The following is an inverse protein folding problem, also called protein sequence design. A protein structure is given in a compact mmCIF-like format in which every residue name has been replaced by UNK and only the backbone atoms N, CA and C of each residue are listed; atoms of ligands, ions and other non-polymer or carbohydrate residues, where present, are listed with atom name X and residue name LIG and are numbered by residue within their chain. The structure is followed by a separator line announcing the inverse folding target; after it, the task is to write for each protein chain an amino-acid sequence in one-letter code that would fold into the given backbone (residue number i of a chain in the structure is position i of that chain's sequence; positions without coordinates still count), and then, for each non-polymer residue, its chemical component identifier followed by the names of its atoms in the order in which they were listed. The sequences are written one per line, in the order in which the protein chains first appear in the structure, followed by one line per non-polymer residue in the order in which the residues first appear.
data_IF_306321122293
#
_entry.id   IF_306321122293
#
_cell.length_a   1.000
_cell.length_b   1.000
_cell.length_c   1.000
_cell.angle_alpha   90.00
_cell.angle_beta   90.00
_cell.angle_gamma   90.00
#
_symmetry.space_group_name_H-M   'P 1'
#
loop_
_entity.id
_entity.type
_entity.pdbx_description
1 polymer ?
#
# COMPACT_ATOMS: atom_id res chain seq x y z
N UNK A 1 -21.11 -33.56 8.58
CA UNK A 1 -21.29 -31.83 9.06
C UNK A 1 -20.02 -31.45 8.33
N UNK A 2 -19.11 -31.63 7.89
CA UNK A 2 -17.82 -30.96 7.19
C UNK A 2 -18.16 -30.51 6.05
N UNK A 3 -19.17 -30.50 5.44
CA UNK A 3 -19.65 -29.60 4.19
C UNK A 3 -20.37 -28.67 4.34
N UNK A 4 -21.09 -28.62 5.19
CA UNK A 4 -21.61 -27.25 5.26
C UNK A 4 -21.07 -26.22 6.23
N UNK A 5 -19.84 -26.59 7.03
CA UNK A 5 -18.81 -25.47 7.86
C UNK A 5 -17.63 -25.08 6.25
N UNK A 6 -17.54 -26.55 5.55
CA UNK A 6 -16.71 -25.24 4.22
C UNK A 6 -17.48 -24.67 3.80
N UNK A 7 -18.73 -24.91 3.13
CA UNK A 7 -19.72 -24.49 2.61
C UNK A 7 -19.86 -23.10 3.11
N UNK A 8 -19.67 -22.89 4.40
CA UNK A 8 -19.95 -21.80 4.95
C UNK A 8 -18.96 -20.28 5.22
N UNK A 9 -17.39 -21.19 4.64
CA UNK A 9 -16.20 -20.60 4.09
C UNK A 9 -16.13 -20.20 2.68
N UNK A 10 -17.03 -20.66 2.22
CA UNK A 10 -17.13 -19.89 0.83
C UNK A 10 -18.29 -19.48 0.44
N UNK A 11 -19.11 -18.90 0.89
CA UNK A 11 -19.88 -17.54 1.17
C UNK A 11 -19.29 -16.61 0.79
N UNK A 12 -19.78 -16.88 -0.34
CA UNK A 12 -18.66 -15.24 -1.04
C UNK A 12 -19.61 -14.00 -0.12
N UNK A 13 -18.69 -13.59 0.14
CA UNK A 13 -18.28 -12.33 0.84
C UNK A 13 -19.42 -11.09 -0.45
N UNK A 14 -20.62 -11.29 -0.47
CA UNK A 14 -21.43 -10.63 -1.57
C UNK A 14 -21.22 -9.10 -1.01
N UNK A 15 -20.71 -8.16 -1.13
CA UNK A 15 -20.60 -6.68 -0.28
C UNK A 15 -22.20 -6.20 -0.68
N UNK A 16 -23.08 -6.25 0.29
CA UNK A 16 -24.34 -6.08 0.33
C UNK A 16 -24.19 -4.53 -0.34
N UNK A 17 -24.99 -3.64 -1.44
CA UNK A 17 -24.47 -2.54 -2.23
C UNK A 17 -24.68 -1.22 -0.91
N UNK A 18 -25.80 -1.90 0.34
CA UNK A 18 -26.03 -0.96 1.11
C UNK A 18 -25.12 -0.79 2.04
N UNK A 19 -23.83 -1.40 2.10
CA UNK A 19 -22.55 -1.62 2.86
C UNK A 19 -21.70 -0.60 2.23
N UNK A 20 -21.59 -0.27 0.79
CA UNK A 20 -21.06 0.65 0.35
C UNK A 20 -21.43 2.73 0.80
N UNK A 21 -22.45 2.67 1.19
CA UNK A 21 -23.33 4.09 1.39
C UNK A 21 -22.71 4.27 2.89
N UNK A 22 -22.47 3.45 3.96
CA UNK A 22 -22.04 2.90 5.17
C UNK A 22 -20.37 3.28 5.15
N UNK A 23 -19.70 2.80 4.68
CA UNK A 23 -18.16 3.02 4.07
C UNK A 23 -17.81 4.19 3.75
N UNK A 24 -18.11 5.06 3.02
CA UNK A 24 -17.48 5.35 2.66
C UNK A 24 -18.67 6.77 2.50
N UNK A 25 -17.98 8.08 2.19
CA UNK A 25 -19.09 9.32 2.00
C UNK A 25 -19.24 9.14 0.93
N UNK A 26 -20.78 9.88 0.97
CA UNK A 26 -21.93 9.92 -0.07
C UNK A 26 -21.32 10.01 -1.42
N UNK A 27 -20.43 10.95 -2.10
CA UNK A 27 -20.07 11.17 -3.07
C UNK A 27 -19.24 9.79 -3.79
N UNK A 28 -18.15 9.31 -2.78
CA UNK A 28 -17.48 8.25 -3.36
C UNK A 28 -18.32 6.74 -3.79
N UNK A 29 -19.29 6.91 -2.20
CA UNK A 29 -20.23 5.38 -2.85
C UNK A 29 -21.73 5.54 -4.16
N UNK A 30 -21.75 6.75 -4.13
CA UNK A 30 -22.49 6.79 -5.24
C UNK A 30 -21.43 6.75 -6.29
N UNK A 31 -20.17 6.96 -6.36
CA UNK A 31 -19.23 6.59 -7.61
C UNK A 31 -19.12 4.91 -7.79
N UNK A 32 -18.43 4.32 -6.62
CA UNK A 32 -18.48 3.45 -6.34
C UNK A 32 -19.72 2.23 -6.78
N UNK A 33 -20.67 2.75 -6.84
CA UNK A 33 -21.59 2.24 -6.99
C UNK A 33 -22.26 1.94 -8.58
N UNK A 34 -22.07 3.42 -9.19
CA UNK A 34 -21.98 3.73 -10.60
C UNK A 34 -21.03 2.76 -10.72
N UNK A 35 -19.80 2.89 -10.78
CA UNK A 35 -18.54 2.02 -11.58
C UNK A 35 -18.93 0.50 -11.37
N UNK A 36 -19.20 -0.17 -10.35
CA UNK A 36 -19.95 -1.57 -10.15
C UNK A 36 -21.19 -1.89 -11.34
N UNK A 37 -22.08 -0.83 -11.48
CA UNK A 37 -23.64 -1.19 -12.50
C UNK A 37 -22.55 -1.19 -13.37
N UNK A 38 -21.56 -0.65 -14.28
CA UNK A 38 -21.19 0.21 -15.52
C UNK A 38 -20.25 -0.64 -15.80
N UNK A 39 -19.20 -1.25 -15.01
CA UNK A 39 -18.06 -2.10 -15.28
C UNK A 39 -18.74 -3.74 -14.48
N UNK A 40 -19.88 -3.92 -13.62
CA UNK A 40 -19.77 -4.79 -13.21
C UNK A 40 -18.57 -5.69 -12.95
N UNK A 41 -17.74 -4.92 -12.27
CA UNK A 41 -16.27 -5.64 -11.66
C UNK A 41 -16.58 -5.92 -10.27
N UNK A 42 -15.85 -6.71 -9.40
CA UNK A 42 -15.42 -6.70 -7.84
C UNK A 42 -15.86 -5.46 -7.04
N UNK A 43 -16.43 -5.34 -6.19
CA UNK A 43 -16.32 -4.28 -5.55
C UNK A 43 -15.35 -4.09 -4.52
N UNK A 44 -15.08 -4.81 -4.22
CA UNK A 44 -13.44 -5.04 -3.41
C UNK A 44 -12.46 -4.19 -4.20
N UNK A 45 -12.23 -4.73 -5.43
CA UNK A 45 -11.21 -3.71 -6.60
C UNK A 45 -11.68 -2.20 -7.22
N UNK A 46 -12.67 -1.98 -7.39
CA UNK A 46 -13.21 -0.82 -7.53
C UNK A 46 -12.97 0.25 -6.36
N UNK A 47 -13.43 -0.16 -4.64
CA UNK A 47 -13.74 0.87 -3.55
C UNK A 47 -11.88 0.52 -3.05
N UNK A 48 -10.76 -0.46 -3.15
CA UNK A 48 -9.59 -0.55 -2.73
C UNK A 48 -9.37 0.42 -3.97
N UNK A 49 -9.35 0.64 -5.05
CA UNK A 49 -8.69 1.53 -6.38
C UNK A 49 -8.51 3.35 -5.72
N UNK A 50 -10.04 3.42 -5.81
CA UNK A 50 -10.56 4.50 -5.17
C UNK A 50 -9.73 5.05 -4.28
N UNK A 51 -10.09 3.90 -3.05
CA UNK A 51 -9.24 4.38 -1.94
C UNK A 51 -7.39 4.71 -2.16
N UNK A 52 -7.07 3.99 -2.72
CA UNK A 52 -5.39 4.11 -3.43
C UNK A 52 -5.26 5.11 -4.15
N UNK A 53 -6.54 5.54 -5.16
CA UNK A 53 -6.15 7.03 -5.69
C UNK A 53 -6.15 8.37 -5.16
N UNK A 54 -7.24 7.92 -4.00
CA UNK A 54 -7.36 9.08 -2.46
C UNK A 54 -5.94 9.20 -1.73
N UNK A 55 -5.48 8.03 -1.44
CA UNK A 55 -4.45 8.25 -0.61
C UNK A 55 -3.18 8.64 -1.33
N UNK A 56 -3.05 8.47 -2.35
CA UNK A 56 -1.63 8.52 -3.69
C UNK A 56 -2.13 10.36 -3.64
N UNK A 57 -3.37 11.34 -4.13
CA UNK A 57 -2.94 12.64 -4.02
C UNK A 57 -3.25 13.29 -2.91
N UNK A 58 -3.92 12.21 -1.79
CA UNK A 58 -3.77 13.46 -0.69
C UNK A 58 -2.46 13.07 0.37
N UNK A 59 -1.65 12.68 0.15
CA UNK A 59 -0.46 11.85 0.70
C UNK A 59 0.46 13.16 0.65
N UNK A 60 0.25 13.90 0.02
CA UNK A 60 1.49 15.30 0.25
C UNK A 60 0.65 16.38 1.06
N UNK A 61 -0.96 16.53 0.94
CA UNK A 61 -2.08 17.50 0.99
C UNK A 61 -1.88 17.61 2.42
N UNK A 62 -2.20 16.24 3.47
CA UNK A 62 -2.46 16.37 4.92
C UNK A 62 -1.92 15.18 5.21
N UNK A 63 -1.83 15.42 6.60
CA UNK A 63 -1.32 14.69 7.51
C UNK A 63 -2.26 14.43 8.81
N UNK A 64 -2.07 13.35 9.53
CA UNK A 64 -2.89 13.45 10.89
C UNK A 64 -1.94 13.00 12.13
N UNK A 65 -2.49 13.66 13.29
CA UNK A 65 -2.09 13.27 14.14
C UNK A 65 -2.58 12.30 14.84
N UNK A 66 -1.85 11.33 15.38
CA UNK A 66 -1.87 10.07 16.18
C UNK A 66 -2.10 10.71 17.67
N UNK A 67 -2.92 10.46 18.22
CA UNK A 67 -3.18 10.69 19.43
C UNK A 67 -2.85 10.38 20.57
N UNK A 68 -2.00 8.84 20.71
CA UNK A 68 -1.23 9.00 21.35
C UNK A 68 -0.14 9.19 21.72
N UNK A 69 0.51 9.03 20.28
CA UNK A 69 1.93 9.42 19.91
C UNK A 69 2.26 11.39 19.53
N UNK A 70 1.07 11.69 19.52
CA UNK A 70 1.14 13.27 19.08
C UNK A 70 1.96 13.83 18.21
N UNK A 71 2.38 13.00 17.22
CA UNK A 71 3.11 12.75 15.99
C UNK A 71 2.24 13.43 14.61
N UNK A 72 2.82 13.62 13.88
CA UNK A 72 2.11 13.67 12.87
C UNK A 72 2.46 12.26 11.86
N UNK A 73 1.19 11.74 10.98
CA UNK A 73 1.34 10.58 9.91
C UNK A 73 0.95 10.76 8.84
N UNK A 74 1.38 10.52 8.12
CA UNK A 74 1.03 10.69 6.60
C UNK A 74 -0.39 9.77 6.29
N UNK A 75 -0.97 10.11 5.24
CA UNK A 75 -1.94 9.94 4.56
C UNK A 75 -1.76 8.77 3.36
N UNK A 76 -0.76 8.30 3.80
CA UNK A 76 -0.43 6.84 2.41
C UNK A 76 -0.61 5.30 3.17
N UNK A 77 -1.57 5.37 2.72
CA UNK A 77 -2.17 3.42 2.61
C UNK A 77 -1.42 2.33 1.87
N UNK A 78 -1.33 1.31 2.69
CA UNK A 78 -0.68 0.31 1.42
C UNK A 78 -1.75 -0.59 1.63
N UNK A 79 -2.25 -0.99 0.38
CA UNK A 79 -3.49 -2.02 0.25
C UNK A 79 -2.97 -2.76 -0.98
N UNK A 80 -3.28 -4.26 -0.62
CA UNK A 80 -3.28 -5.48 -1.70
C UNK A 80 -4.51 -6.09 -1.65
N UNK A 81 -5.27 -6.66 -3.07
CA UNK A 81 -6.36 -7.22 -3.54
C UNK A 81 -5.71 -8.48 -4.10
N UNK A 82 -6.31 -9.25 -3.32
CA UNK A 82 -6.38 -11.10 -4.06
C UNK A 82 -7.38 -10.92 -5.02
N UNK A 83 -7.39 -11.06 -6.03
CA UNK A 83 -8.07 -11.63 -7.25
C UNK A 83 -7.81 -12.38 -8.16
N UNK A 84 -8.77 -13.25 -8.67
CA UNK A 84 -8.32 -14.54 -9.90
C UNK A 84 -8.10 -13.32 -11.10
N UNK A 85 -7.30 -14.17 -12.26
CA UNK A 85 -7.19 -14.05 -13.47
C UNK A 85 -8.41 -13.68 -13.80
N UNK A 86 -8.47 -12.70 -14.68
CA UNK A 86 -9.51 -12.01 -15.89
C UNK A 86 -10.70 -11.43 -14.90
N UNK A 87 -10.59 -11.26 -13.18
CA UNK A 87 -11.22 -10.24 -12.78
C UNK A 87 -11.56 -8.74 -13.32
N UNK A 88 -10.59 -8.36 -13.67
CA UNK A 88 -10.88 -7.02 -14.53
C UNK A 88 -10.27 -6.08 -13.82
N UNK A 89 -8.46 -6.27 -12.87
CA UNK A 89 -7.24 -5.49 -12.21
C UNK A 89 -6.93 -4.84 -12.85
N UNK A 90 -6.41 -4.54 -14.64
CA UNK A 90 -5.78 -3.41 -15.36
C UNK A 90 -7.48 -2.80 -15.74
N UNK A 91 -8.54 -3.15 -15.84
CA UNK A 91 -9.17 -2.26 -16.09
C UNK A 91 -9.65 -1.21 -15.08
N UNK A 92 -9.73 -1.72 -14.24
CA UNK A 92 -10.74 -1.09 -12.93
C UNK A 92 -9.49 -0.01 -12.38
N UNK A 93 -8.34 -0.02 -12.25
CA UNK A 93 -7.05 0.63 -12.52
C UNK A 93 -6.68 1.65 -13.18
N UNK A 94 -6.78 1.08 -14.47
CA UNK A 94 -6.29 2.72 -15.39
C UNK A 94 -8.19 3.32 -15.64
N UNK A 95 -9.33 2.95 -15.39
CA UNK A 95 -10.59 3.53 -15.04
C UNK A 95 -10.00 4.62 -14.06
N UNK A 96 -9.75 4.33 -12.93
CA UNK A 96 -9.88 5.43 -11.59
C UNK A 96 -9.04 5.88 -11.30
N UNK A 97 -7.38 5.32 -11.64
CA UNK A 97 -6.05 5.65 -11.33
C UNK A 97 -5.72 6.70 -12.45
N UNK A 98 -6.73 6.86 -13.77
CA UNK A 98 -6.16 7.92 -14.71
C UNK A 98 -5.66 9.39 -14.62
N UNK A 99 -6.11 9.90 -13.72
CA UNK A 99 -5.72 11.10 -13.30
C UNK A 99 -4.40 11.20 -12.98
N UNK A 100 -3.99 10.14 -11.80
CA UNK A 100 -2.64 10.11 -11.67
C UNK A 100 -1.41 10.33 -12.32
N UNK A 101 -1.80 8.93 -13.21
CA UNK A 101 -0.85 8.50 -14.76
C UNK A 101 -1.16 9.90 -15.38
N UNK A 102 -1.83 10.27 -15.92
CA UNK A 102 -1.92 12.31 -16.63
C UNK A 102 -1.05 13.17 -16.37
N UNK A 103 -1.19 12.73 -14.80
CA UNK A 103 0.01 13.68 -14.05
C UNK A 103 1.62 12.85 -13.84
N UNK A 104 1.61 11.81 -14.05
CA UNK A 104 2.71 11.40 -14.14
C UNK A 104 3.52 11.48 -15.39
N UNK A 105 2.74 11.17 -16.44
CA UNK A 105 3.47 11.88 -17.61
C UNK A 105 3.64 13.16 -18.29
N UNK A 106 2.96 13.98 -17.30
CA UNK A 106 3.12 15.39 -17.53
C UNK A 106 4.67 16.07 -17.06
N UNK A 107 4.78 14.62 -15.21
CA UNK A 107 5.61 15.20 -15.17
C UNK A 107 7.39 14.74 -16.00
N UNK A 108 7.05 13.69 -16.51
CA UNK A 108 7.97 13.29 -17.20
C UNK A 108 8.27 14.18 -18.33
N UNK A 109 7.22 14.55 -19.10
CA UNK A 109 7.63 15.59 -20.54
C UNK A 109 7.78 17.04 -19.96
N UNK A 110 7.66 17.36 -18.89
CA UNK A 110 8.56 18.65 -18.24
C UNK A 110 10.19 18.32 -17.87
N UNK A 111 10.20 17.07 -16.94
CA UNK A 111 11.91 16.80 -17.17
C UNK A 111 12.29 16.69 -18.37
N UNK A 112 11.65 16.62 -19.37
CA UNK A 112 12.34 15.96 -20.67
C UNK A 112 12.84 17.62 -21.55
N UNK A 113 11.67 18.44 -20.75
CA UNK A 113 11.87 19.97 -21.46
C UNK A 113 13.16 20.51 -21.11
N UNK A 114 13.44 20.34 -19.67
CA UNK A 114 14.43 20.68 -18.69
C UNK A 114 15.60 19.77 -18.95
N UNK A 115 15.61 18.48 -19.32
CA UNK A 115 16.16 17.98 -19.51
C UNK A 115 17.52 18.28 -20.99
N UNK A 116 16.65 18.24 -21.43
CA UNK A 116 17.15 19.53 -23.38
C UNK A 116 17.65 20.83 -22.60
N UNK A 117 17.00 21.63 -22.20
CA UNK A 117 18.26 23.13 -21.91
C UNK A 117 19.19 22.45 -20.91
N UNK A 118 19.11 21.54 -20.15
CA UNK A 118 20.53 21.60 -19.35
C UNK A 118 21.62 20.77 -20.41
N UNK A 119 21.17 19.73 -21.34
CA UNK A 119 22.16 19.38 -22.29
C UNK A 119 22.99 20.83 -23.49
N UNK A 120 22.04 21.45 -23.74
CA UNK A 120 22.05 22.75 -23.78
C UNK A 120 23.39 23.49 -23.55
N UNK A 121 22.73 23.87 -22.11
CA UNK A 121 23.54 24.94 -21.12
C UNK A 121 24.82 24.25 -20.47
N UNK A 122 24.78 22.85 -20.71
CA UNK A 122 25.84 22.29 -20.36
C UNK A 122 27.22 22.25 -21.22
N UNK A 123 26.68 22.35 -22.32
CA UNK A 123 27.34 22.12 -24.10
C UNK A 123 28.16 23.64 -23.59
N UNK A 124 27.39 24.28 -23.63
CA UNK A 124 27.91 26.21 -23.19
C UNK A 124 29.14 26.40 -22.63
N UNK A 125 28.65 25.18 -21.35
CA UNK A 125 29.50 25.47 -19.90
C UNK A 125 30.70 24.69 -20.40
N UNK A 126 30.47 23.83 -20.87
CA UNK A 126 31.69 23.11 -20.88
C UNK A 126 32.98 23.59 -22.36
N UNK A 127 32.13 24.42 -23.15
CA UNK A 127 32.79 25.29 -24.13
C UNK A 127 33.80 26.31 -23.35
N UNK A 128 33.07 26.82 -22.36
CA UNK A 128 33.46 27.92 -22.15
C UNK A 128 34.29 27.16 -20.57
N UNK A 129 34.31 26.56 -20.24
CA UNK A 129 35.47 26.14 -19.35
C UNK A 129 36.46 25.41 -20.42
N UNK A 130 36.59 24.60 -21.18
CA UNK A 130 38.08 24.29 -21.83
C UNK A 130 38.61 26.42 -22.71
N UNK A 131 37.97 27.31 -23.09
CA UNK A 131 38.41 28.81 -23.02
C UNK A 131 38.92 29.18 -22.11
N UNK A 132 38.34 29.14 -21.12
CA UNK A 132 39.13 29.38 -19.82
C UNK A 132 40.10 29.08 -19.14
N UNK A 133 39.99 27.84 -19.16
CA UNK A 133 41.59 26.67 -19.03
C UNK A 133 42.50 26.88 -20.09
N UNK A 134 42.10 27.37 -20.90
CA UNK A 134 43.13 27.22 -22.09
C UNK A 134 43.70 28.87 -22.07
N UNK A 135 43.47 30.00 -21.51
CA UNK A 135 43.67 31.19 -21.23
C UNK A 135 44.35 31.07 -19.79
N UNK A 136 44.30 30.04 -18.57
CA UNK A 136 44.95 30.40 -17.56
C UNK A 136 46.02 29.21 -18.17
N UNK A 137 46.69 28.79 -19.06
CA UNK A 137 47.87 27.73 -19.33
C UNK A 137 48.44 28.68 -20.12
N UNK A 138 47.76 29.38 -21.38
CA UNK A 138 48.84 30.64 -21.76
C UNK A 138 49.57 31.66 -20.91
N UNK A 139 49.09 32.02 -19.82
CA UNK A 139 49.23 33.14 -18.88
C UNK A 139 50.64 32.29 -17.81
N UNK A 140 50.31 31.40 -17.24
CA UNK A 140 51.20 30.51 -16.72
C UNK A 140 52.70 30.23 -17.94
N UNK A 141 52.14 29.63 -18.63
CA UNK A 141 52.72 29.43 -19.65
C UNK A 141 54.00 30.44 -20.60
N UNK A 142 53.39 31.95 -20.09
CA UNK A 142 54.41 33.27 -20.17
C UNK A 142 54.64 33.35 -18.86
N UNK A 143 54.81 32.71 -17.98
CA UNK A 143 55.70 33.30 -16.69
C UNK A 143 54.69 33.93 -15.78
N UNK A 144 53.48 34.21 -16.24
CA UNK A 144 52.90 35.19 -14.75
C UNK A 144 51.97 34.43 -13.68
N UNK A 145 51.92 34.58 -12.62
CA UNK A 145 50.88 34.09 -12.05
C UNK A 145 49.77 33.07 -12.15
N UNK A 146 48.63 33.67 -12.95
CA UNK A 146 47.26 33.45 -13.47
C UNK A 146 46.46 33.63 -12.43
N UNK A 147 46.44 34.24 -11.73
CA UNK A 147 45.79 34.79 -10.37
C UNK A 147 44.19 34.71 -10.96
N UNK A 148 43.96 35.68 -12.01
CA UNK A 148 42.62 36.30 -12.75
C UNK A 148 41.96 35.25 -13.13
N UNK A 149 42.69 34.33 -14.41
CA UNK A 149 42.11 33.35 -14.67
C UNK A 149 41.76 31.65 -14.02
N UNK A 150 42.63 32.31 -12.60
CA UNK A 150 42.21 30.71 -12.12
C UNK A 150 40.79 31.14 -11.24
N UNK A 151 40.65 32.32 -11.13
CA UNK A 151 39.46 33.01 -9.95
C UNK A 151 38.49 33.07 -11.04
N UNK A 152 38.49 33.57 -12.36
CA UNK A 152 37.12 33.17 -13.91
C UNK A 152 37.14 31.76 -13.49
N UNK A 153 37.87 30.90 -13.50
CA UNK A 153 37.88 29.12 -13.55
C UNK A 153 36.78 29.01 -12.08
N UNK A 154 37.29 29.31 -11.17
CA UNK A 154 36.70 28.79 -9.77
C UNK A 154 35.18 29.55 -10.23
N UNK A 155 34.92 30.87 -10.60
CA UNK A 155 33.65 31.36 -10.87
C UNK A 155 32.76 30.73 -11.24
N UNK A 156 33.75 30.14 -12.67
CA UNK A 156 32.75 29.41 -13.78
C UNK A 156 32.09 28.01 -13.30
N UNK A 157 33.34 27.00 -12.54
CA UNK A 157 32.96 25.77 -11.60
C UNK A 157 31.46 26.00 -10.79
N UNK A 158 31.46 27.02 -10.36
CA UNK A 158 30.02 27.62 -9.23
C UNK A 158 28.63 27.53 -10.14
N UNK A 159 29.17 27.76 -11.21
CA UNK A 159 28.21 28.13 -12.05
C UNK A 159 27.72 26.89 -13.31
N UNK A 160 28.10 25.88 -12.53
CA UNK A 160 27.88 24.42 -13.42
C UNK A 160 26.43 24.46 -13.51
N UNK A 161 26.09 24.15 -14.58
CA UNK A 161 24.83 23.49 -14.57
C UNK A 161 23.65 22.84 -13.89
N UNK A 162 23.40 22.14 -12.73
CA UNK A 162 22.96 20.78 -12.08
C UNK A 162 21.55 20.23 -13.23
N UNK A 163 22.05 18.78 -13.37
CA UNK A 163 21.39 17.97 -14.47
C UNK A 163 20.25 17.91 -13.26
N UNK A 164 18.93 17.86 -14.03
CA UNK A 164 17.79 18.14 -13.64
C UNK A 164 17.82 16.35 -13.49
N UNK A 165 16.43 15.87 -12.17
CA UNK A 165 16.54 14.30 -11.89
C UNK A 165 15.17 14.09 -12.48
N UNK A 166 15.03 12.77 -12.83
CA UNK A 166 13.74 12.10 -13.46
C UNK A 166 12.65 11.70 -12.71
N UNK A 167 11.27 12.89 -12.74
CA UNK A 167 10.46 12.51 -11.36
C UNK A 167 10.32 11.25 -11.96
N UNK A 168 9.81 10.27 -10.71
CA UNK A 168 8.87 9.27 -10.87
C UNK A 168 7.64 9.37 -9.89
N UNK A 169 6.70 9.54 -9.83
CA UNK A 169 5.51 9.75 -9.56
C UNK A 169 4.69 8.16 -9.17
N UNK A 170 4.96 7.24 -9.91
CA UNK A 170 4.26 5.73 -9.71
C UNK A 170 5.53 4.96 -10.05
N UNK A 171 5.66 3.53 -9.20
CA UNK A 171 6.24 3.15 -9.55
C UNK A 171 5.98 1.43 -9.90
N UNK A 172 5.96 0.58 -10.75
CA UNK A 172 5.49 -0.47 -11.17
C UNK A 172 6.83 -1.18 -10.61
N UNK A 173 8.22 -1.06 -11.44
CA UNK A 173 9.14 -2.10 -10.74
C UNK A 173 10.28 -1.22 -10.96
N UNK A 174 10.47 -1.40 -10.01
CA UNK A 174 11.47 -0.45 -9.37
C UNK A 174 13.11 -1.11 -8.91
N UNK A 175 14.36 -1.11 -8.83
CA UNK A 175 15.16 -1.60 -7.88
C UNK A 175 15.24 -0.42 -6.96
N UNK A 176 15.96 -0.57 -5.48
CA UNK A 176 16.01 -0.06 -4.54
C UNK A 176 16.93 1.34 -4.75
N UNK A 177 17.92 1.39 -5.15
CA UNK A 177 18.57 2.43 -5.88
C UNK A 177 17.64 3.38 -6.82
N UNK A 178 17.22 3.16 -7.62
CA UNK A 178 16.62 3.92 -8.52
C UNK A 178 14.99 4.36 -7.48
N UNK A 179 14.47 3.68 -6.85
CA UNK A 179 13.24 4.23 -5.66
C UNK A 179 14.24 5.49 -4.85
N UNK A 180 15.46 5.34 -4.03
CA UNK A 180 15.46 5.89 -2.96
C UNK A 180 16.21 7.38 -4.06
N UNK A 181 16.75 7.59 -5.19
CA UNK A 181 17.10 8.66 -6.02
C UNK A 181 15.46 9.48 -6.38
N UNK A 182 14.47 8.43 -6.64
CA UNK A 182 13.44 9.24 -7.06
C UNK A 182 12.51 10.13 -5.91
N UNK A 183 12.84 9.15 -4.62
CA UNK A 183 12.42 9.78 -3.01
C UNK A 183 12.78 11.10 -2.81
N UNK A 184 14.11 10.90 -3.20
CA UNK A 184 14.98 12.04 -2.68
C UNK A 184 14.58 13.12 -4.07
N UNK A 185 14.16 13.33 -5.01
CA UNK A 185 13.40 14.23 -5.47
C UNK A 185 12.39 14.78 -5.41
N UNK A 186 11.56 13.69 -5.24
CA UNK A 186 10.13 13.42 -5.06
C UNK A 186 9.56 12.40 -3.77
N UNK A 187 9.62 12.68 -2.73
CA UNK A 187 9.40 12.46 -1.56
C UNK A 187 7.76 11.32 -1.74
N UNK A 188 7.09 12.40 -2.03
CA UNK A 188 5.75 11.37 -2.28
C UNK A 188 5.80 10.55 -3.50
N UNK A 189 4.82 9.30 -3.70
CA UNK A 189 4.85 8.42 -4.81
C UNK A 189 4.18 7.36 -4.53
N UNK A 190 3.97 6.48 -5.32
CA UNK A 190 3.02 5.37 -5.14
C UNK A 190 3.84 4.00 -5.62
N UNK A 191 3.66 3.06 -5.09
CA UNK A 191 4.06 1.78 -5.84
C UNK A 191 2.58 1.23 -6.58
N UNK A 192 2.42 0.94 -7.45
CA UNK A 192 1.06 0.76 -7.92
C UNK A 192 1.30 -0.31 -8.89
N UNK A 193 0.59 -1.55 -9.03
CA UNK A 193 0.75 -3.06 -9.84
C UNK A 193 -0.64 -3.39 -9.48
N UNK A 194 -1.19 -3.37 -10.87
CA UNK A 194 -2.20 -4.52 -11.02
C UNK A 194 -1.59 -6.14 -10.99
N UNK A 195 -0.33 -6.94 -11.63
CA UNK A 195 0.25 -7.72 -11.08
C UNK A 195 1.39 -7.63 -10.04
N UNK A 196 1.43 -8.02 -8.88
CA UNK A 196 1.88 -7.72 -7.54
C UNK A 196 2.95 -8.82 -7.73
N UNK A 197 2.87 -9.79 -8.36
CA UNK A 197 4.06 -10.81 -8.89
C UNK A 197 5.38 -10.03 -9.10
N UNK A 198 5.49 -8.86 -9.91
CA UNK A 198 6.74 -8.03 -9.98
C UNK A 198 7.50 -7.51 -8.62
N UNK A 199 6.35 -7.05 -8.14
CA UNK A 199 6.79 -6.36 -6.59
C UNK A 199 7.59 -7.22 -5.57
N UNK A 200 6.14 -8.81 -5.73
CA UNK A 200 6.89 -9.71 -4.36
C UNK A 200 8.36 -10.74 -5.16
N UNK A 201 9.10 -10.28 -6.75
CA UNK A 201 9.90 -10.99 -6.92
C UNK A 201 10.95 -9.46 -6.96
N UNK A 202 10.68 -8.51 -7.00
CA UNK A 202 11.53 -7.50 -7.13
C UNK A 202 12.68 -7.65 -5.61
N UNK A 203 13.98 -6.65 -5.45
CA UNK A 203 14.74 -6.83 -4.36
C UNK A 203 14.41 -5.81 -3.19
N UNK A 204 13.32 -5.09 -3.53
CA UNK A 204 12.44 -4.23 -3.01
C UNK A 204 12.03 -4.99 -1.79
N UNK A 205 11.37 -5.63 -1.35
CA UNK A 205 10.72 -6.40 -0.86
C UNK A 205 11.45 -7.19 0.28
N UNK A 206 13.07 -7.07 0.55
CA UNK A 206 14.49 -7.17 0.98
C UNK A 206 14.78 -5.72 1.87
N UNK A 207 14.10 -5.02 1.95
CA UNK A 207 14.08 -3.72 2.74
C UNK A 207 12.36 -2.97 3.35
N UNK A 208 12.05 -3.88 3.94
CA UNK A 208 11.24 -3.70 4.97
C UNK A 208 11.57 -1.94 6.13
N UNK A 209 12.69 -2.14 6.02
CA UNK A 209 12.98 -0.97 6.87
C UNK A 209 12.63 0.18 6.50
N UNK A 210 12.85 0.53 5.20
CA UNK A 210 12.70 1.90 4.46
C UNK A 210 10.75 1.84 3.88
N UNK A 211 10.79 0.15 3.65
CA UNK A 211 8.84 0.88 3.45
C UNK A 211 7.96 0.98 4.54
N UNK A 212 9.06 0.62 5.97
CA UNK A 212 8.12 0.45 6.75
C UNK A 212 8.27 2.33 7.50
N UNK A 213 9.37 2.82 7.09
CA UNK A 213 9.78 4.65 7.87
C UNK A 213 8.86 4.79 6.45
N UNK A 214 9.11 4.71 5.47
CA UNK A 214 7.76 5.00 4.01
C UNK A 214 6.41 5.36 4.41
N UNK A 215 5.68 4.33 5.15
CA UNK A 215 4.59 4.54 5.69
C UNK A 215 4.03 5.43 6.98
N UNK A 216 5.15 5.43 7.95
CA UNK A 216 5.22 6.32 9.02
C UNK A 216 5.40 7.53 8.89
N UNK A 217 6.00 7.96 7.65
CA UNK A 217 7.05 9.68 7.25
C UNK A 217 8.06 9.45 7.83
N UNK A 218 8.78 8.44 8.26
CA UNK A 218 9.82 9.18 9.06
C UNK A 218 11.42 9.14 8.08
N UNK A 219 12.58 9.86 8.51
CA UNK A 219 13.35 9.97 8.35
C UNK A 219 14.57 8.74 7.50
N UNK A 220 14.22 7.95 6.31
CA UNK A 220 15.61 7.09 6.05
C UNK A 220 16.93 7.77 5.57
N UNK A 221 18.20 7.16 5.94
CA UNK A 221 19.46 7.52 5.84
C UNK A 221 20.01 6.18 4.65
N UNK A 222 19.90 6.38 3.57
CA UNK A 222 20.62 5.18 2.41
C UNK A 222 21.95 5.97 2.04
N UNK A 223 23.31 5.37 2.07
CA UNK A 223 24.81 5.26 1.65
C UNK A 223 25.12 4.59 1.12
N UNK A 224 25.53 4.63 0.25
CA UNK A 224 26.94 3.57 -0.42
C UNK A 224 28.41 4.07 -0.88
N UNK A 225 29.20 4.18 -0.35
CA UNK A 225 30.52 4.52 -0.78
C UNK A 225 30.57 5.92 -1.02
N UNK A 226 30.09 6.66 -2.05
CA UNK A 226 30.75 7.70 -2.56
C UNK A 226 28.91 8.60 -2.26
N UNK A 227 27.87 7.94 -2.15
CA UNK A 227 26.09 8.65 -2.12
C UNK A 227 25.33 8.38 -1.15
N UNK A 228 24.99 9.33 -0.36
CA UNK A 228 24.67 9.57 0.76
C UNK A 228 23.27 10.25 0.59
N UNK A 229 22.11 9.81 0.80
CA UNK A 229 20.52 10.25 0.80
C UNK A 229 19.85 10.08 2.28
N UNK A 230 19.17 11.29 1.89
CA UNK A 230 18.42 11.43 3.76
C UNK A 230 17.32 12.05 3.19
N UNK A 231 16.01 10.77 2.72
CA UNK A 231 14.95 11.28 2.31
C UNK A 231 13.64 10.83 3.71
N UNK A 232 12.30 12.06 3.32
CA UNK A 232 11.45 11.79 4.36
C UNK A 232 10.39 11.06 3.40
N UNK A 233 10.58 9.66 3.06
CA UNK A 233 9.42 9.20 1.97
C UNK A 233 8.17 8.99 2.76
N UNK A 234 7.23 9.30 1.30
CA UNK A 234 5.65 8.76 1.57
C UNK A 234 5.32 7.93 0.34
N UNK A 235 4.66 6.88 1.00
CA UNK A 235 4.44 6.00 -0.16
C UNK A 235 2.85 5.68 0.08
N UNK A 236 2.46 5.28 -1.06
CA UNK A 236 0.62 4.62 -1.21
C UNK A 236 1.02 3.63 -2.09
N UNK A 237 0.63 1.95 -1.52
CA UNK A 237 1.05 0.79 -2.33
C UNK A 237 -0.63 0.49 -3.01
N UNK A 238 -0.62 0.16 -4.11
CA UNK A 238 -1.64 -0.70 -4.33
C UNK A 238 -0.97 -1.72 -5.22
N UNK A 239 -1.25 -2.97 -4.35
CA UNK A 239 -0.87 -4.00 -5.17
C UNK A 239 -2.31 -4.92 -5.82
N UNK A 240 -2.11 -5.64 -6.62
CA UNK A 240 -3.24 -6.42 -6.75
C UNK A 240 -2.79 -7.59 -7.50
N UNK A 241 -3.07 -8.95 -6.58
CA UNK A 241 -2.16 -10.46 -6.67
C UNK A 241 -3.18 -11.22 -7.14
N UNK A 242 -2.57 -12.38 -7.33
CA UNK A 242 -3.57 -13.57 -7.73
C UNK A 242 -3.69 -14.75 -6.61
N UNK A 243 -4.12 -15.41 -6.33
CA UNK A 243 -4.30 -16.19 -4.86
C UNK A 243 -3.04 -17.02 -5.02
N UNK A 244 -2.88 -17.12 -5.74
CA UNK A 244 -1.19 -18.39 -6.21
C UNK A 244 -0.16 -18.05 -5.56
N UNK A 245 0.07 -16.24 -6.25
CA UNK A 245 1.24 -15.93 -6.34
C UNK A 245 1.06 -15.17 -4.98
N UNK A 246 0.04 -15.27 -4.07
CA UNK A 246 0.42 -14.55 -3.38
C UNK A 246 0.56 -15.22 -2.03
N UNK A 247 0.04 -16.86 -2.02
CA UNK A 247 -0.06 -17.72 -1.32
C UNK A 247 1.16 -18.43 -1.24
N UNK A 248 2.24 -18.18 -2.69
CA UNK A 248 3.39 -18.58 -2.76
C UNK A 248 4.09 -17.48 -2.12
N UNK A 249 4.26 -16.30 -2.04
CA UNK A 249 4.91 -15.23 -1.70
C UNK A 249 4.97 -15.85 -0.08
N UNK A 250 3.83 -15.67 0.63
CA UNK A 250 3.66 -16.09 1.55
C UNK A 250 4.35 -16.86 2.46
N UNK A 251 4.34 -18.18 2.03
CA UNK A 251 5.08 -19.09 2.11
C UNK A 251 6.73 -19.44 2.02
N UNK A 252 6.64 -18.83 1.33
CA UNK A 252 8.37 -18.14 1.15
C UNK A 252 9.15 -17.44 2.05
N UNK A 253 8.48 -16.00 2.33
CA UNK A 253 8.91 -15.54 2.78
C UNK A 253 8.32 -14.64 4.31
N UNK A 254 7.84 -15.88 5.44
CA UNK A 254 7.17 -16.21 6.20
C UNK A 254 7.57 -15.15 7.32
N UNK A 255 9.08 -15.28 7.59
CA UNK A 255 9.93 -14.73 8.69
C UNK A 255 10.18 -13.55 8.09
N UNK A 256 10.47 -12.67 6.97
CA UNK A 256 10.78 -11.41 6.39
C UNK A 256 9.36 -10.64 6.28
N UNK A 257 8.43 -11.24 5.87
CA UNK A 257 7.27 -10.85 5.54
C UNK A 257 6.09 -10.12 6.50
N UNK A 258 6.41 -10.72 7.98
CA UNK A 258 5.88 -10.92 9.11
C UNK A 258 6.43 -10.69 9.84
N UNK A 259 7.64 -11.15 10.43
CA UNK A 259 8.44 -10.82 10.94
C UNK A 259 9.35 -9.24 11.20
N UNK A 260 9.13 -8.50 9.73
CA UNK A 260 9.38 -7.36 10.05
C UNK A 260 8.16 -6.35 10.01
N UNK A 261 7.06 -6.89 10.14
CA UNK A 261 5.82 -5.70 10.10
C UNK A 261 5.41 -5.24 8.72
N UNK A 262 6.24 -5.66 8.09
CA UNK A 262 6.01 -4.62 6.22
C UNK A 262 4.54 -5.06 5.96
N UNK A 263 3.87 -6.50 6.42
CA UNK A 263 3.16 -6.67 6.14
C UNK A 263 1.47 -6.35 6.38
N UNK A 264 1.63 -6.50 7.74
CA UNK A 264 0.77 -5.80 8.83
C UNK A 264 -0.02 -4.14 8.58
N UNK A 265 1.24 -3.78 7.81
CA UNK A 265 0.48 -2.43 7.87
C UNK A 265 -0.54 -2.50 6.52
N UNK A 266 -0.30 -3.67 5.86
CA UNK A 266 -1.64 -3.51 4.81
C UNK A 266 -3.09 -3.75 5.16
N UNK A 267 -3.86 -2.97 4.05
CA UNK A 267 -4.98 -3.37 4.07
C UNK A 267 -5.43 -4.80 2.93
N UNK A 268 -5.87 -5.54 3.39
CA UNK A 268 -6.35 -6.59 2.69
C UNK A 268 -7.48 -6.92 2.52
N UNK A 269 -8.00 -7.33 1.06
CA UNK A 269 -8.79 -7.69 0.25
C UNK A 269 -9.24 -8.77 -0.58
N UNK A 270 -10.00 -9.66 -0.69
CA UNK A 270 -10.16 -10.98 -1.82
C UNK A 270 -11.50 -10.89 -2.34
N UNK A 271 -11.25 -10.68 -3.52
CA UNK A 271 -12.46 -10.97 -3.98
C UNK A 271 -12.94 -12.48 -4.33
N UNK A 272 -14.49 -12.32 -4.22
CA UNK A 272 -15.35 -13.96 -3.97
C UNK A 272 -15.18 -14.22 -5.63
N UNK A 273 -15.32 -15.37 -5.72
CA UNK A 273 -15.61 -16.17 -7.10
C UNK A 273 -16.59 -15.73 -7.94
N UNK A 274 -16.46 -14.96 -9.08
CA UNK A 274 -17.37 -14.47 -9.97
C UNK A 274 -18.74 -15.54 -9.70
N UNK A 275 -19.65 -14.19 -9.45
CA UNK A 275 -21.10 -15.42 -8.99
C UNK A 275 -22.15 -15.06 -9.87
N UNK A 276 -21.85 -14.03 -10.77
CA UNK A 276 -22.50 -14.17 -12.66
C UNK A 276 -21.62 -13.56 -13.50
N UNK A 277 -22.25 -14.10 -14.19
CA UNK A 277 -21.85 -14.25 -15.49
C UNK A 277 -22.01 -12.73 -15.76
N UNK A 278 -21.00 -12.48 -16.81
CA UNK A 278 -20.88 -10.55 -17.13
C UNK A 278 -22.16 -10.50 -18.13
N UNK A 279 -23.26 -9.23 -18.34
CA UNK A 279 -23.85 -9.00 -19.36
C UNK A 279 -23.46 -8.22 -20.12
N UNK A 280 -23.10 -8.83 -20.90
CA UNK A 280 -22.32 -7.82 -22.60
C UNK A 280 -23.24 -6.81 -23.37
N UNK A 281 -24.74 -7.86 -23.02
CA UNK A 281 -25.61 -6.50 -23.81
C UNK A 281 -26.03 -5.38 -23.25
N UNK A 282 -25.18 -4.68 -22.16
CA UNK A 282 -25.23 -3.59 -21.84
C UNK A 282 -24.24 -2.33 -22.46
N UNK A 283 -24.33 -2.50 -23.40
CA UNK A 283 -23.71 -1.96 -24.51
C UNK A 283 -22.24 -1.08 -23.75
N UNK A 284 -21.60 -0.24 -25.13
CA UNK A 284 -20.36 0.00 -24.67
C UNK A 284 -20.37 0.97 -23.01
N UNK A 285 -19.02 1.12 -22.39
CA UNK A 285 -18.89 1.84 -20.92
C UNK A 285 -19.10 3.24 -21.47
N UNK A 286 -19.74 3.79 -20.74
CA UNK A 286 -20.12 5.32 -21.22
C UNK A 286 -19.49 5.75 -20.07
N UNK A 287 -17.99 6.74 -19.99
CA UNK A 287 -17.44 7.41 -18.96
C UNK A 287 -18.82 8.63 -18.01
N UNK A 288 -19.44 8.21 -16.89
CA UNK A 288 -20.12 8.86 -16.64
C UNK A 288 -19.83 9.88 -15.89
N UNK A 289 -21.04 10.99 -16.00
CA UNK A 289 -20.85 13.00 -15.00
C UNK A 289 -19.97 12.62 -13.52
N UNK A 290 -20.23 11.09 -13.10
CA UNK A 290 -19.70 11.06 -11.78
C UNK A 290 -18.07 10.96 -11.72
N UNK A 291 -17.81 9.87 -11.80
CA UNK A 291 -16.21 9.30 -12.81
C UNK A 291 -15.41 10.72 -12.99
N UNK A 292 -15.75 11.54 -14.20
CA UNK A 292 -15.39 12.71 -14.39
C UNK A 292 -15.29 13.89 -13.41
N UNK A 293 -15.93 14.04 -12.65
CA UNK A 293 -16.30 14.97 -10.97
C UNK A 293 -14.94 14.45 -10.74
N UNK A 294 -15.09 12.97 -10.56
CA UNK A 294 -14.18 12.36 -9.65
C UNK A 294 -12.54 12.72 -10.11
N UNK A 295 -12.96 12.61 -11.17
CA UNK A 295 -10.87 13.36 -11.78
C UNK A 295 -10.98 14.04 -12.00
N UNK A 296 -11.56 15.22 -11.89
CA UNK A 296 -11.56 16.80 -12.06
C UNK A 296 -10.91 16.92 -10.29
N UNK A 297 -11.51 16.08 -9.43
CA UNK A 297 -11.57 16.68 -8.06
C UNK A 297 -9.65 16.31 -7.40
N UNK A 298 -9.44 14.71 -7.91
CA UNK A 298 -8.09 14.40 -8.28
C UNK A 298 -7.09 15.37 -8.90
N UNK A 299 -7.32 15.27 -10.16
CA UNK A 299 -6.12 16.03 -10.67
C UNK A 299 -6.38 17.44 -9.78
N UNK A 300 -7.01 18.14 -8.84
CA UNK A 300 -7.25 18.88 -8.45
C UNK A 300 -6.17 19.51 -7.25
N UNK A 301 -6.16 17.63 -6.30
CA UNK A 301 -5.43 17.77 -5.50
C UNK A 301 -4.12 17.42 -6.02
N UNK A 302 -4.03 16.63 -7.15
CA UNK A 302 -2.01 16.52 -7.90
C UNK A 302 -1.45 18.11 -8.27
N UNK A 303 -2.36 18.71 -8.71
CA UNK A 303 -2.00 20.11 -9.08
C UNK A 303 -1.45 21.08 -7.60
N UNK A 304 -2.06 20.85 -6.81
CA UNK A 304 -1.84 21.31 -5.25
C UNK A 304 -0.29 20.53 -5.34
N UNK A 305 0.04 19.63 -5.44
CA UNK A 305 1.63 19.25 -5.28
C UNK A 305 2.31 20.78 -6.31
N UNK A 306 3.59 21.10 -5.30
CA UNK A 306 4.06 22.23 -5.84
C UNK A 306 5.43 21.45 -5.84
N UNK A 307 5.61 20.71 -7.04
CA UNK A 307 6.29 19.72 -7.92
C UNK A 307 7.75 20.63 -8.29
N UNK A 308 7.36 22.43 -8.47
CA UNK A 308 8.64 22.89 -9.13
C UNK A 308 9.59 23.52 -8.74
N UNK A 309 9.76 23.39 -7.22
CA UNK A 309 10.76 24.07 -6.57
C UNK A 309 11.09 22.87 -5.58
N UNK A 310 12.23 22.55 -5.61
CA UNK A 310 13.26 21.48 -5.00
C UNK A 310 13.44 22.14 -3.42
N UNK A 311 13.15 21.64 -2.31
CA UNK A 311 13.08 22.22 -1.13
C UNK A 311 11.96 22.89 -0.61
N UNK A 312 10.77 22.94 -1.25
CA UNK A 312 9.63 23.49 -1.28
C UNK A 312 9.10 22.70 -0.78
N UNK A 313 8.68 22.23 1.17
CA UNK A 313 8.03 21.64 1.33
C UNK A 313 6.42 22.73 1.44
N UNK A 314 5.76 22.10 0.61
CA UNK A 314 4.01 22.48 1.06
C UNK A 314 3.99 22.19 2.15
N UNK A 315 3.42 23.18 2.73
CA UNK A 315 3.15 23.29 4.49
C UNK A 315 1.49 22.34 3.90
N UNK A 316 1.80 21.46 4.45
CA UNK A 316 1.15 20.17 4.81
C UNK A 316 -0.04 20.70 5.57
N UNK A 317 -1.51 20.41 5.57
CA UNK A 317 -2.56 20.57 6.82
C UNK A 317 -2.48 19.34 7.86
N UNK A 318 -2.45 19.60 8.95
CA UNK A 318 -2.11 18.78 9.93
C UNK A 318 -3.46 18.43 10.81
N UNK A 319 -4.29 17.52 10.13
CA UNK A 319 -5.67 16.90 11.25
C UNK A 319 -5.31 16.27 12.35
N UNK A 320 -6.20 17.02 13.28
CA UNK A 320 -6.33 16.45 14.58
C UNK A 320 -7.58 15.65 14.62
N UNK A 321 -8.35 15.11 15.76
CA UNK A 321 -9.13 14.23 16.13
C UNK A 321 -10.38 15.41 16.69
N UNK A 322 -11.40 15.74 16.10
CA UNK A 322 -12.55 16.23 17.15
C UNK A 322 -12.44 15.63 18.56
N UNK A 323 -12.93 17.13 19.41
CA UNK A 323 -13.47 15.93 20.81
C UNK A 323 -13.54 14.51 21.08
N UNK A 324 -14.94 14.87 20.37
CA UNK A 324 -16.01 13.92 20.60
C UNK A 324 -15.69 12.49 19.64
N UNK A 325 -14.70 12.73 18.32
CA UNK A 325 -14.01 11.87 17.91
C UNK A 325 -12.87 11.00 18.60
N UNK A 326 -11.91 12.11 19.33
CA UNK A 326 -10.91 11.14 20.11
C UNK A 326 -11.63 10.00 21.01
N UNK A 327 -12.83 10.65 22.06
CA UNK A 327 -13.43 9.61 22.78
C UNK A 327 -14.00 7.85 21.75
N UNK A 328 -14.63 8.09 20.77
CA UNK A 328 -14.94 6.91 19.83
C UNK A 328 -13.86 6.56 19.25
N UNK A 329 -12.89 7.13 18.94
CA UNK A 329 -12.03 6.47 18.63
C UNK A 329 -10.93 5.22 19.55
N UNK A 330 -10.65 5.97 20.98
CA UNK A 330 -10.26 5.22 21.44
C UNK A 330 -11.14 3.91 21.84
N UNK A 331 -12.60 4.45 22.23
CA UNK A 331 -13.54 3.26 23.02
C UNK A 331 -12.99 1.91 21.25
N UNK A 332 -12.96 2.15 20.08
CA UNK A 332 -13.15 1.12 19.25
C UNK A 332 -11.56 0.40 18.96
N UNK A 333 -10.38 1.51 19.48
CA UNK A 333 -9.28 0.84 19.47
C UNK A 333 -9.14 -0.33 20.81
N UNK A 334 -9.68 0.10 21.83
CA UNK A 334 -9.87 -0.97 23.30
C UNK A 334 -10.56 -2.17 22.56
N UNK A 335 -12.00 -1.88 21.86
CA UNK A 335 -12.70 -3.17 21.23
C UNK A 335 -11.83 -4.16 20.50
N UNK A 336 -11.21 -3.66 19.09
CA UNK A 336 -10.98 -4.28 18.15
C UNK A 336 -9.47 -4.99 18.74
N UNK A 337 -8.55 -4.17 19.88
CA UNK A 337 -7.41 -4.82 20.57
C UNK A 337 -7.99 -6.10 21.34
N UNK A 338 -8.78 -6.13 22.08
CA UNK A 338 -9.60 -7.28 22.56
C UNK A 338 -9.70 -8.67 21.65
N UNK A 339 -10.13 -7.84 20.81
CA UNK A 339 -10.12 -9.08 19.73
C UNK A 339 -9.23 -9.93 19.36
N UNK A 340 -7.65 -9.43 19.54
CA UNK A 340 -6.31 -9.98 18.84
C UNK A 340 -5.51 -10.24 20.04
N UNK A 341 -6.37 -10.29 21.48
CA UNK A 341 -5.56 -11.01 22.58
C UNK A 341 -5.46 -12.52 22.45
N UNK A 342 -4.89 -13.01 23.14
CA UNK A 342 -4.83 -14.61 23.54
C UNK A 342 -6.19 -15.26 23.07
N UNK A 343 -6.64 -16.08 22.42
CA UNK A 343 -8.00 -16.97 22.17
C UNK A 343 -9.02 -15.88 21.59
N UNK A 344 -8.88 -14.73 21.39
CA UNK A 344 -9.52 -13.66 20.52
C UNK A 344 -10.00 -13.77 18.91
N UNK A 345 -10.82 -13.18 18.78
CA UNK A 345 -11.20 -13.70 17.58
C UNK A 345 -10.05 -13.52 16.30
N UNK A 346 -9.07 -12.57 16.58
CA UNK A 346 -8.28 -11.79 15.72
C UNK A 346 -7.01 -12.20 16.07
N UNK A 347 -6.54 -13.02 17.08
CA UNK A 347 -5.43 -13.35 17.76
C UNK A 347 -4.12 -13.82 16.43
N UNK A 348 -4.59 -14.33 15.54
CA UNK A 348 -4.10 -14.66 14.52
C UNK A 348 -3.56 -13.33 13.48
N UNK A 349 -4.36 -12.56 13.41
CA UNK A 349 -3.98 -11.01 12.83
C UNK A 349 -4.01 -10.00 13.69
N UNK A 350 -3.05 -10.56 14.96
CA UNK A 350 -2.53 -9.21 16.12
C UNK A 350 -1.64 -8.42 15.33
N UNK A 351 -1.03 -8.77 14.19
CA UNK A 351 0.47 -7.60 13.90
C UNK A 351 -0.64 -6.47 12.88
N UNK A 352 -1.65 -7.26 12.68
CA UNK A 352 -2.42 -5.94 11.48
C UNK A 352 -3.39 -5.16 12.39
N UNK A 353 -3.97 -6.32 13.27
CA UNK A 353 -5.11 -5.05 14.25
C UNK A 353 -4.22 -4.31 15.15
N UNK A 354 -2.76 -4.36 15.70
CA UNK A 354 -1.95 -3.09 16.15
C UNK A 354 -2.03 -1.70 14.87
N UNK A 355 -1.96 -2.31 13.86
CA UNK A 355 -1.71 -1.33 12.82
C UNK A 355 -3.41 -0.53 12.56
N UNK A 356 -4.30 -1.09 13.05
CA UNK A 356 -5.52 -0.55 12.35
C UNK A 356 -5.47 0.68 13.25
N UNK A 357 -5.39 1.21 14.01
CA UNK A 357 -5.58 2.94 14.53
C UNK A 357 -5.13 4.12 14.07
N UNK A 358 -3.39 3.43 13.39
CA UNK A 358 -3.59 4.21 12.16
C UNK A 358 -3.99 4.46 10.99
N UNK A 359 -4.35 3.06 10.28
CA UNK A 359 -5.47 3.19 9.46
C UNK A 359 -6.47 3.86 9.51
N UNK A 360 -6.71 3.64 10.38
CA UNK A 360 -8.38 4.52 10.72
C UNK A 360 -8.27 5.91 10.78
N UNK A 361 -7.35 6.28 11.14
CA UNK A 361 -6.77 7.66 10.78
C UNK A 361 -6.77 8.72 9.90
N UNK A 362 -5.95 7.64 8.82
CA UNK A 362 -5.28 7.89 7.87
C UNK A 362 -6.54 7.89 6.70
N UNK A 363 -7.54 6.81 6.84
CA UNK A 363 -8.69 6.81 6.16
C UNK A 363 -9.25 7.79 6.29
N UNK A 364 -9.82 7.99 7.74
CA UNK A 364 -10.49 9.56 8.11
C UNK A 364 -9.96 10.78 8.03
N UNK A 365 -8.78 10.92 7.48
CA UNK A 365 -7.95 12.01 7.26
C UNK A 365 -8.33 12.17 5.65
N UNK A 366 -8.06 11.37 4.68
CA UNK A 366 -8.32 11.24 3.25
C UNK A 366 -9.57 11.51 3.09
N UNK A 367 -10.60 11.07 3.66
CA UNK A 367 -11.87 11.50 3.78
C UNK A 367 -12.44 12.67 4.16
N UNK A 368 -12.12 13.22 4.85
CA UNK A 368 -11.88 14.58 5.81
C UNK A 368 -11.32 15.11 4.59
N UNK A 369 -10.14 15.11 4.02
CA UNK A 369 -9.43 16.04 2.94
C UNK A 369 -10.20 16.03 1.58
N UNK A 370 -11.07 14.40 1.25
CA UNK A 370 -11.55 14.62 0.05
C UNK A 370 -13.39 15.77 0.14
N UNK A 371 -13.36 15.72 1.48
CA UNK A 371 -15.37 16.00 1.29
C UNK A 371 -15.09 17.74 1.76
N UNK A 372 -13.95 18.04 2.70
CA UNK A 372 -13.82 19.35 3.50
C UNK A 372 -12.94 19.40 2.88
N UNK A 373 -12.31 21.02 2.09
CA UNK A 373 -11.39 21.23 1.65
C UNK A 373 -10.07 22.32 3.07
N UNK A 374 -11.19 22.74 3.83
CA UNK A 374 -10.92 23.77 4.75
C UNK A 374 -10.74 23.15 6.20
N UNK A 375 -10.97 21.91 6.22
CA UNK A 375 -11.33 21.15 7.36
C UNK A 375 -9.82 21.34 8.54
N UNK A 376 -10.38 21.33 9.56
CA UNK A 376 -8.88 21.06 10.44
C UNK A 376 -8.98 20.51 11.43
N UNK A 377 -10.00 19.66 11.72
CA UNK A 377 -10.40 18.38 12.51
C UNK A 377 -11.14 17.71 11.76
N UNK A 378 -11.02 15.94 12.80
CA UNK A 378 -11.65 15.07 11.78
C UNK A 378 -13.18 14.64 12.48
N UNK A 379 -14.01 14.99 12.08
CA UNK A 379 -14.94 14.68 12.95
C UNK A 379 -15.38 13.57 12.72
N UNK A 380 -16.67 13.05 14.04
CA UNK A 380 -16.81 12.11 14.00
C UNK A 380 -17.71 11.13 12.90
N UNK A 381 -18.32 11.96 11.59
CA UNK A 381 -18.80 11.21 10.71
C UNK A 381 -17.79 10.80 9.52
N UNK A 382 -16.61 10.97 9.41
CA UNK A 382 -15.40 10.63 8.74
C UNK A 382 -14.80 9.65 9.44
N UNK A 383 -14.26 9.78 11.00
CA UNK A 383 -13.99 8.85 12.04
C UNK A 383 -15.06 7.87 11.79
N UNK A 384 -16.34 7.33 12.19
CA UNK A 384 -17.46 6.61 11.91
C UNK A 384 -17.21 5.74 10.38
N UNK A 385 -17.20 6.24 9.39
CA UNK A 385 -17.05 5.42 8.16
C UNK A 385 -15.57 4.93 8.30
N UNK A 386 -14.39 5.76 8.73
CA UNK A 386 -13.28 4.70 8.60
C UNK A 386 -13.09 3.51 9.51
N UNK A 387 -13.69 3.66 10.50
CA UNK A 387 -13.49 2.57 11.62
C UNK A 387 -14.12 1.43 11.03
N UNK A 388 -15.57 1.39 10.19
CA UNK A 388 -16.44 0.28 9.95
C UNK A 388 -15.92 -0.14 8.69
N UNK A 389 -14.90 0.76 7.59
CA UNK A 389 -14.27 0.64 6.98
C UNK A 389 -12.95 -0.35 7.18
N UNK A 390 -12.44 0.23 8.08
CA UNK A 390 -11.70 -0.99 8.71
C UNK A 390 -11.46 -2.48 9.64
N UNK A 391 -13.06 -2.52 10.19
CA UNK A 391 -13.87 -3.67 10.61
C UNK A 391 -13.75 -4.78 9.34
N UNK A 392 -14.11 -4.22 8.42
CA UNK A 392 -14.16 -4.60 7.49
C UNK A 392 -12.85 -5.21 6.70
N UNK A 393 -11.80 -4.50 6.43
CA UNK A 393 -10.62 -4.86 6.42
C UNK A 393 -10.09 -5.64 7.52
N UNK A 394 -10.03 -6.54 8.73
CA UNK A 394 -9.78 -6.92 9.59
C UNK A 394 -10.64 -8.46 9.67
N UNK A 395 -11.72 -8.20 9.29
CA UNK A 395 -12.24 -9.52 8.54
C UNK A 395 -12.00 -10.03 7.51
N UNK A 396 -11.66 -9.53 6.22
CA UNK A 396 -11.03 -9.70 5.38
C UNK A 396 -9.33 -10.52 5.43
N UNK A 397 -8.84 -9.41 6.12
CA UNK A 397 -7.90 -10.48 6.85
C UNK A 397 -7.60 -11.70 7.64
N UNK A 398 -8.55 -11.75 8.72
CA UNK A 398 -9.00 -12.69 9.07
C UNK A 398 -8.96 -13.82 8.01
N UNK A 399 -9.58 -13.83 6.92
CA UNK A 399 -10.44 -14.81 6.37
C UNK A 399 -9.00 -15.43 5.92
N UNK A 400 -8.11 -14.03 5.05
CA UNK A 400 -7.40 -14.58 4.16
C UNK A 400 -6.10 -15.73 4.99
N UNK A 401 -5.98 -14.77 6.48
CA UNK A 401 -4.94 -15.94 6.91
C UNK A 401 -5.36 -17.12 8.07
N UNK A 402 -6.33 -16.71 8.23
CA UNK A 402 -6.77 -18.03 9.21
C UNK A 402 -6.59 -19.46 8.98
N UNK A 403 -6.54 -19.75 7.67
CA UNK A 403 -6.36 -21.20 7.06
C UNK A 403 -4.81 -21.10 7.42
N UNK A 404 -3.81 -20.29 7.39
CA UNK A 404 -2.74 -20.23 8.00
C UNK A 404 -2.02 -20.06 9.18
N UNK A 405 -3.13 -20.32 10.09
CA UNK A 405 -2.80 -19.78 11.68
C UNK A 405 -2.83 -21.70 12.23
N UNK A 406 -2.37 -21.21 13.78
CA UNK A 406 -1.80 -22.59 14.26
C UNK A 406 -3.52 -23.01 14.97
N UNK A 407 -3.81 -22.37 15.22
CA UNK A 407 -5.72 -22.28 15.67
C UNK A 407 -6.38 -23.13 14.54
N UNK A 408 -6.60 -22.92 13.17
CA UNK A 408 -6.93 -23.97 12.18
C UNK A 408 -6.26 -25.26 11.84
N UNK A 409 -4.95 -24.83 12.05
CA UNK A 409 -4.19 -26.27 11.53
C UNK A 409 -4.51 -27.22 12.88
N UNK A 410 -4.16 -26.86 14.40
CA UNK A 410 -5.11 -27.93 15.06
C UNK A 410 -6.65 -28.28 15.29
N UNK A 411 -7.44 -27.60 14.99
CA UNK A 411 -9.17 -27.40 14.88
C UNK A 411 -9.17 -28.58 13.07
N UNK A 412 -8.14 -28.52 12.53
CA UNK A 412 -7.70 -29.91 11.08
C UNK A 412 -7.31 -30.85 11.57
N UNK A 413 -6.25 -30.53 12.54
CA UNK A 413 -5.64 -31.99 13.23
C UNK A 413 -6.55 -32.60 14.36
N UNK A 414 -7.43 -32.09 14.66
CA UNK A 414 -8.74 -32.92 15.86
C UNK A 414 -9.15 -33.22 15.11
N UNK A 415 -10.13 -32.67 14.07
CA UNK A 415 -11.00 -33.28 13.24
C UNK A 415 -11.05 -34.42 12.35
N UNK A 416 -9.29 -34.19 11.90
CA UNK A 416 -8.77 -35.63 11.20
C UNK A 416 -8.47 -36.68 12.34
N UNK A 417 -8.38 -36.74 13.29
CA UNK A 417 -7.63 -37.65 14.18
C UNK A 417 -9.07 -38.37 15.21
N UNK A 418 -10.39 -36.88 14.80
CA UNK A 418 -11.85 -37.87 15.44
C UNK A 418 -12.42 -39.03 14.66
N UNK A 419 -12.22 -38.31 13.30
CA UNK A 419 -13.06 -39.05 11.95
C UNK A 419 -12.15 -40.14 12.00
N UNK A 420 -10.78 -40.40 12.04
CA UNK A 420 -9.72 -41.83 12.42
C UNK A 420 -10.08 -42.49 13.29
N UNK A 421 -10.41 -42.17 14.69
CA UNK A 421 -10.70 -42.53 15.36
C UNK A 421 -12.10 -43.44 15.35
N UNK A 422 -13.20 -42.57 15.23
CA UNK A 422 -14.71 -42.88 14.89
C UNK A 422 -15.23 -44.01 14.04
N UNK A 423 -13.89 -43.83 12.85
CA UNK A 423 -13.76 -44.58 11.31
C UNK A 423 -13.08 -46.33 11.87
N UNK A 424 -12.14 -45.93 12.79
CA UNK A 424 -11.60 -47.69 13.50
C UNK A 424 -12.31 -48.23 14.87
N UNK A 425 -13.06 -47.51 15.37
CA UNK A 425 -14.34 -47.49 16.46
C UNK A 425 -15.06 -48.52 15.86
N UNK A 426 -15.85 -48.02 14.74
CA UNK A 426 -16.96 -48.59 14.03
C UNK A 426 -15.99 -49.55 13.33
N UNK A 427 -15.20 -49.94 12.27
CA UNK A 427 -14.86 -51.04 11.67
C UNK A 427 -14.23 -52.11 12.90
N UNK A 428 -14.06 -52.06 13.67
CA UNK A 428 -13.64 -53.51 14.44
C UNK A 428 -14.24 -53.35 16.14
N UNK A 429 -15.41 -52.22 16.07
CA UNK A 429 -16.23 -52.68 17.41
C UNK A 429 -15.70 -52.51 18.78
N UNK A 430 -14.57 -51.54 18.76
CA UNK A 430 -13.92 -51.12 19.58
C UNK A 430 -14.79 -50.16 20.82
N UNK A 431 -14.41 -50.15 21.69
CA UNK A 431 -14.77 -48.97 22.89
C UNK A 431 -13.66 -47.95 22.84
N UNK A 432 -12.45 -48.04 22.82
CA UNK A 432 -11.48 -47.16 23.44
C UNK A 432 -10.26 -47.57 22.15
N UNK A 433 -9.52 -46.54 21.64
CA UNK A 433 -8.18 -46.91 21.31
C UNK A 433 -6.91 -46.14 22.06
N UNK A 434 -5.96 -46.89 21.82
CA UNK A 434 -4.90 -47.10 23.15
C UNK A 434 -3.93 -45.58 22.22
N UNK A 435 -3.06 -44.79 22.79
CA UNK A 435 -2.61 -43.94 22.49
C UNK A 435 -1.46 -44.01 21.40
N UNK A 436 -0.38 -45.34 21.61
CA UNK A 436 0.32 -46.10 20.97
C UNK A 436 -0.39 -46.63 19.51
N UNK A 437 -1.71 -46.84 19.45
CA UNK A 437 -2.18 -47.22 18.24
C UNK A 437 -2.45 -46.03 17.53
N UNK A 438 -2.77 -44.54 17.99
CA UNK A 438 -2.79 -43.42 17.23
C UNK A 438 -1.38 -43.30 16.92
N UNK A 439 -0.45 -43.38 17.28
CA UNK A 439 1.25 -42.94 17.26
C UNK A 439 1.45 -43.89 16.17
N UNK A 440 1.32 -45.33 16.08
CA UNK A 440 1.84 -46.33 14.66
C UNK A 440 0.45 -46.42 13.67
N UNK A 441 -0.60 -46.17 13.66
CA UNK A 441 -1.40 -46.34 12.43
C UNK A 441 -2.17 -45.46 12.46
N UNK A 442 -1.95 -44.05 13.15
CA UNK A 442 -2.87 -42.70 12.96
C UNK A 442 -2.63 -41.97 12.06
N UNK A 443 -3.45 -40.95 11.48
CA UNK A 443 -2.85 -39.37 10.37
C UNK A 443 -1.57 -39.44 10.16
N UNK A 444 -0.84 -39.50 9.61
CA UNK A 444 0.71 -39.60 9.75
C UNK A 444 0.96 -38.13 9.69
N UNK A 445 0.19 -37.60 9.83
CA UNK A 445 0.83 -36.14 10.53
C UNK A 445 1.03 -36.13 12.39
N UNK A 446 -0.07 -36.36 12.74
CA UNK A 446 -0.55 -36.67 14.07
C UNK A 446 0.56 -38.17 14.63
N UNK A 447 1.27 -38.93 13.90
CA UNK A 447 2.28 -40.19 14.72
C UNK A 447 3.24 -39.52 15.48
N UNK A 448 3.77 -38.30 15.84
CA UNK A 448 4.82 -37.78 16.37
C UNK A 448 3.79 -37.41 17.70
N UNK A 449 4.55 -37.66 18.67
CA UNK A 449 3.75 -37.29 20.26
C UNK A 449 3.72 -35.74 20.16
N UNK A 450 4.92 -35.04 19.78
CA UNK A 450 4.62 -33.56 19.65
C UNK A 450 3.63 -33.35 18.95
N UNK A 451 2.92 -33.51 17.84
CA UNK A 451 1.62 -33.09 17.41
C UNK A 451 0.61 -33.77 18.04
N UNK A 452 0.84 -34.79 18.52
CA UNK A 452 -0.60 -35.61 18.68
C UNK A 452 -0.74 -35.47 20.06
N UNK A 453 0.11 -34.87 21.26
CA UNK A 453 -0.59 -34.23 22.31
C UNK A 453 -0.95 -33.44 22.71
N UNK A 454 -1.27 -31.90 21.99
CA UNK A 454 -1.76 -31.21 21.95
C UNK A 454 -2.94 -31.55 21.66
N UNK A 455 -3.38 -32.31 20.31
CA UNK A 455 -4.60 -32.09 19.56
C UNK A 455 -5.65 -33.64 20.47
N UNK A 456 -4.77 -34.18 21.38
CA UNK A 456 -5.80 -35.55 22.11
C UNK A 456 -6.54 -34.64 24.07
#
# INVERSE_FOLDING_TARGET
MNSAYMQSLQTSHHFPADLTYRLFPSELAYLIDDLYESTQLPLELIFNTVLATLSLSCQSLVDVVHPHTNMPEPCSLYLLAIAEPGAGKTTINRLVMNPCYEFADRLIQQYEERNKDYKTELQIWNTRQKALAANLRKTVNRGYPGEQEEEALRNHERNKPTRPVRPNFIYEDVSLKALVEGLNEHPEAGVISDEAVTFFRSYLKNYPGLLNKAWSGQPFDFGRADEKYHITPRLTFSLMSQPDVFTNYINKNDVLAWGSGFLSRFLFSQTGSPSRVRDYTRGEFRTKPILEKFHKKINGFLLSHNINSPGMSTERKTLKLAKKALGEWQENQIKIERKALAGGEWEHIRDIVLKAGSNILRIAGIFTCYCYKDAEEIESIALFKAMHLMDWYLEEASTIFYPMSARCQFEQDACELYAWIMTRIRQNNWRAIRKTDIERYGPNRLRRAEKLTPVL
#
